data_IF_767557532540
#
_entry.id   IF_767557532540
#
_cell.length_a   1.000
_cell.length_b   1.000
_cell.length_c   1.000
_cell.angle_alpha   90.00
_cell.angle_beta   90.00
_cell.angle_gamma   90.00
#
_symmetry.space_group_name_H-M   'P 1'
#
loop_
_entity.id
_entity.type
_entity.pdbx_description
1 polymer ?
#
# COMPACT_ATOMS: atom_id res chain seq x y z
N UNK A 1 -20.18 -10.97 2.68
CA UNK A 1 -21.33 -11.15 3.84
C UNK A 1 -19.79 -11.74 4.51
N UNK A 2 -19.69 -10.73 5.85
CA UNK A 2 -18.50 -11.49 6.67
C UNK A 2 -18.48 -11.96 7.18
N UNK A 3 -17.81 -13.38 7.41
CA UNK A 3 -17.57 -14.77 7.94
C UNK A 3 -17.47 -14.75 9.17
N UNK A 4 -18.14 -15.77 10.02
CA UNK A 4 -18.08 -16.00 11.38
C UNK A 4 -16.56 -16.02 11.49
N UNK A 5 -15.67 -15.44 12.25
CA UNK A 5 -14.36 -15.08 12.79
C UNK A 5 -13.56 -14.02 12.35
N UNK A 6 -14.49 -12.84 11.97
CA UNK A 6 -14.16 -11.51 12.21
C UNK A 6 -14.28 -10.56 13.55
N UNK A 7 -13.40 -10.16 13.66
CA UNK A 7 -13.19 -9.24 15.12
C UNK A 7 -13.85 -7.99 14.89
N UNK A 8 -14.82 -7.90 14.36
CA UNK A 8 -15.47 -6.94 14.85
C UNK A 8 -15.91 -6.32 15.79
N UNK A 9 -15.73 -5.24 16.60
CA UNK A 9 -15.56 -4.21 17.58
C UNK A 9 -16.49 -3.59 17.07
N UNK A 10 -18.08 -3.93 18.14
CA UNK A 10 -19.00 -3.01 17.69
C UNK A 10 -18.30 -1.95 18.88
N UNK A 11 -18.53 -0.69 18.63
CA UNK A 11 -18.40 0.69 19.36
C UNK A 11 -19.36 1.44 19.43
N UNK A 12 -19.36 1.91 20.31
CA UNK A 12 -20.78 3.01 21.25
C UNK A 12 -19.93 3.96 20.34
N UNK A 13 -20.59 5.21 19.75
CA UNK A 13 -20.49 6.24 19.16
C UNK A 13 -19.73 7.38 20.29
N UNK A 14 -18.62 7.51 19.84
CA UNK A 14 -17.71 8.70 20.86
C UNK A 14 -17.61 9.82 20.23
N UNK A 15 -18.16 10.88 19.86
CA UNK A 15 -17.43 11.93 19.28
C UNK A 15 -16.21 12.59 19.26
N UNK A 16 -15.51 11.95 20.16
CA UNK A 16 -13.69 12.78 20.55
C UNK A 16 -13.27 11.89 19.43
N UNK A 17 -13.31 10.75 19.98
CA UNK A 17 -12.75 8.83 19.34
C UNK A 17 -12.83 9.25 17.50
N UNK A 18 -14.23 9.32 17.40
CA UNK A 18 -14.67 9.05 15.91
C UNK A 18 -14.08 10.59 15.15
N UNK A 19 -13.94 11.66 15.63
CA UNK A 19 -13.53 12.96 15.23
C UNK A 19 -11.65 12.53 14.59
N UNK A 20 -10.81 11.87 15.91
CA UNK A 20 -9.56 11.46 15.52
C UNK A 20 -9.49 10.32 14.31
N UNK A 21 -10.65 9.66 14.57
CA UNK A 21 -10.25 8.19 13.45
C UNK A 21 -10.85 9.22 11.89
N UNK A 22 -11.65 9.65 11.82
CA UNK A 22 -11.97 10.55 10.95
C UNK A 22 -10.64 11.55 9.88
N UNK A 23 -10.06 11.92 10.99
CA UNK A 23 -8.44 12.63 10.26
C UNK A 23 -7.43 11.38 10.11
N UNK A 24 -7.28 10.05 10.74
CA UNK A 24 -6.52 8.88 10.56
C UNK A 24 -7.04 7.98 9.14
N UNK A 25 -8.28 7.99 8.86
CA UNK A 25 -8.75 7.94 7.83
C UNK A 25 -8.42 8.46 6.33
N UNK A 26 -8.67 9.96 6.55
CA UNK A 26 -7.99 11.00 5.30
C UNK A 26 -6.60 10.74 5.41
N UNK A 27 -5.74 10.61 6.39
CA UNK A 27 -4.39 10.05 6.15
C UNK A 27 -4.11 8.63 5.57
N UNK A 28 -4.66 7.80 6.12
CA UNK A 28 -4.71 6.71 5.05
C UNK A 28 -5.23 6.78 3.69
N UNK A 29 -6.06 7.53 3.60
CA UNK A 29 -6.45 7.58 1.70
C UNK A 29 -5.55 8.61 0.90
N UNK A 30 -4.95 9.35 1.56
CA UNK A 30 -3.36 9.95 0.93
C UNK A 30 -2.43 9.17 1.00
N UNK A 31 -2.53 8.33 2.00
CA UNK A 31 -1.22 7.12 2.03
C UNK A 31 -1.25 6.25 0.75
N UNK A 32 -2.44 5.79 -0.04
CA UNK A 32 -3.19 5.19 -0.92
C UNK A 32 -2.85 5.79 -1.64
N UNK A 33 -3.30 7.25 -2.00
CA UNK A 33 -3.30 7.71 -3.13
C UNK A 33 -2.04 8.53 -4.01
N UNK A 34 -0.99 8.28 -2.69
CA UNK A 34 0.17 9.26 -2.94
C UNK A 34 1.17 8.15 -3.44
N UNK A 35 1.23 6.51 -2.56
CA UNK A 35 1.69 5.40 -3.54
C UNK A 35 1.81 5.64 -4.46
N UNK A 36 3.02 5.26 -5.20
CA UNK A 36 3.35 4.50 -7.07
C UNK A 36 3.13 3.63 -6.86
N UNK A 37 3.28 2.56 -6.41
CA UNK A 37 3.90 1.25 -5.98
C UNK A 37 3.47 0.19 -5.26
N UNK A 38 3.64 0.24 -4.23
CA UNK A 38 3.54 -0.66 -2.93
C UNK A 38 3.04 -0.10 -1.61
N UNK A 39 1.48 -0.34 -1.08
CA UNK A 39 1.02 0.47 0.42
C UNK A 39 1.71 -0.63 1.55
N UNK A 40 2.80 -0.59 1.93
CA UNK A 40 2.30 -1.59 3.33
C UNK A 40 1.94 -1.02 4.83
N UNK A 41 1.32 -1.85 4.96
CA UNK A 41 0.24 -1.50 6.44
C UNK A 41 0.41 -2.29 7.45
N UNK A 42 1.09 -1.66 7.75
CA UNK A 42 2.18 -1.88 9.69
C UNK A 42 1.28 -1.68 10.84
N UNK A 43 0.70 -2.14 11.99
CA UNK A 43 0.22 -1.82 12.93
C UNK A 43 1.27 -2.63 14.18
N UNK A 44 1.16 -2.64 15.42
CA UNK A 44 1.79 -3.33 16.11
C UNK A 44 0.79 -4.35 16.44
N UNK A 45 -0.43 -3.72 17.13
CA UNK A 45 -1.57 -3.50 17.81
C UNK A 45 -2.52 -4.49 17.10
N UNK A 46 -2.50 -6.12 17.39
CA UNK A 46 -3.48 -6.98 16.63
C UNK A 46 -4.78 -6.94 17.07
N UNK A 47 -5.36 -6.45 18.58
CA UNK A 47 -6.82 -6.03 18.67
C UNK A 47 -6.77 -5.10 18.07
N UNK A 48 -6.00 -3.81 18.10
CA UNK A 48 -6.71 -2.89 17.19
C UNK A 48 -6.60 -2.70 16.02
N UNK A 49 -6.11 -3.22 15.21
CA UNK A 49 -5.78 -3.46 13.72
C UNK A 49 -7.02 -4.22 12.96
N UNK A 50 -7.45 -5.16 13.93
CA UNK A 50 -8.08 -6.14 13.34
C UNK A 50 -9.38 -6.14 12.63
N UNK A 51 -10.37 -5.30 13.29
CA UNK A 51 -11.42 -4.62 12.34
C UNK A 51 -11.06 -4.20 10.86
N UNK A 52 -9.98 -2.94 10.79
CA UNK A 52 -9.85 -2.97 9.16
C UNK A 52 -9.23 -3.45 8.47
N UNK A 53 -8.10 -4.41 9.13
CA UNK A 53 -7.84 -5.94 8.99
C UNK A 53 -8.70 -6.78 8.21
N UNK A 54 -9.39 -7.07 9.11
CA UNK A 54 -10.49 -8.20 8.32
C UNK A 54 -11.17 -7.59 7.69
N UNK A 55 -11.68 -6.66 7.73
CA UNK A 55 -12.61 -5.64 6.80
C UNK A 55 -11.80 -5.81 5.22
N UNK A 56 -10.54 -5.64 5.40
CA UNK A 56 -9.84 -5.13 3.90
C UNK A 56 -9.42 -7.15 3.58
N UNK A 57 -9.60 -7.87 4.26
CA UNK A 57 -9.29 -9.05 3.59
C UNK A 57 -11.04 -9.65 3.38
N UNK A 58 -12.02 -9.20 3.71
CA UNK A 58 -13.18 -9.62 3.24
C UNK A 58 -13.46 -8.91 1.76
N UNK A 59 -13.12 -7.82 2.19
CA UNK A 59 -13.15 -7.36 0.37
C UNK A 59 -12.13 -7.54 -0.81
N UNK A 60 -11.32 -8.92 -0.42
CA UNK A 60 -10.29 -8.91 -1.20
C UNK A 60 -9.57 -7.67 -1.40
N UNK A 61 -8.90 -6.61 -0.75
CA UNK A 61 -8.92 -5.68 -1.37
C UNK A 61 -7.02 -5.64 -1.00
N UNK A 62 -6.37 -6.54 0.34
CA UNK A 62 -4.97 -6.72 0.68
C UNK A 62 -4.76 -8.10 0.29
N UNK A 63 -3.44 -8.28 0.16
CA UNK A 63 -2.31 -9.56 0.34
C UNK A 63 -1.71 -9.80 1.57
N UNK A 64 -2.01 -10.81 2.33
CA UNK A 64 -0.84 -11.15 3.79
C UNK A 64 0.39 -11.26 3.58
N UNK A 65 1.26 -10.87 4.57
CA UNK A 65 2.41 -11.03 4.21
C UNK A 65 3.20 -12.47 3.61
N UNK A 66 2.29 -13.38 4.48
CA UNK A 66 2.81 -14.73 4.23
C UNK A 66 2.75 -15.11 2.81
N UNK A 67 0.88 -14.19 2.00
CA UNK A 67 0.75 -14.56 0.53
C UNK A 67 1.84 -14.10 -0.12
N UNK A 68 1.95 -12.94 -0.01
CA UNK A 68 2.76 -12.17 -1.03
C UNK A 68 4.50 -13.00 -0.66
N UNK A 69 4.73 -13.12 -0.05
CA UNK A 69 6.06 -13.70 -0.04
C UNK A 69 6.28 -14.95 -0.77
N UNK A 70 4.93 -15.79 -0.99
CA UNK A 70 5.45 -16.78 -1.51
C UNK A 70 4.95 -17.06 -3.18
N UNK A 71 4.16 -15.75 -2.92
CA UNK A 71 3.43 -15.43 -4.82
C UNK A 71 5.18 -14.50 -5.00
N UNK A 72 5.96 -13.87 -4.04
CA UNK A 72 7.15 -12.83 -4.81
C UNK A 72 8.44 -13.15 -3.61
N UNK A 73 8.57 -14.09 -3.88
CA UNK A 73 9.90 -14.59 -3.00
C UNK A 73 11.26 -13.62 -2.98
N UNK A 74 10.90 -13.33 -4.32
CA UNK A 74 12.12 -12.34 -4.40
C UNK A 74 12.43 -10.73 -4.47
N UNK A 75 10.75 -10.14 -4.71
CA UNK A 75 10.96 -9.21 -4.55
C UNK A 75 10.23 -8.27 -2.83
N UNK A 76 11.18 -7.83 -2.36
CA UNK A 76 11.47 -7.30 -0.78
C UNK A 76 10.05 -6.52 -0.79
N UNK A 77 10.07 -4.93 -0.28
CA UNK A 77 9.07 -4.58 0.09
C UNK A 77 9.23 -3.30 -1.14
N UNK A 78 10.23 -3.37 -2.10
CA UNK A 78 10.07 -2.78 -3.38
C UNK A 78 9.78 -3.34 -4.73
N UNK A 79 9.31 -2.52 -5.85
CA UNK A 79 9.65 -3.25 -6.67
C UNK A 79 10.97 -2.42 -7.64
N UNK A 80 11.43 -2.93 -7.97
CA UNK A 80 12.79 -2.35 -9.40
C UNK A 80 12.23 -1.86 -10.70
N UNK A 81 13.14 -0.92 -11.36
CA UNK A 81 12.22 -0.79 -12.74
C UNK A 81 12.97 -2.02 -13.06
N UNK A 82 12.48 -2.68 -14.51
CA UNK A 82 13.41 -3.64 -15.11
C UNK A 82 14.61 -2.88 -16.17
N UNK A 83 15.24 -3.25 -16.56
CA UNK A 83 16.65 -2.58 -17.38
C UNK A 83 15.66 -2.00 -18.59
N UNK A 84 14.43 -2.49 -19.21
CA UNK A 84 13.69 -2.27 -20.55
C UNK A 84 12.95 -1.23 -20.04
N UNK A 85 12.07 -1.19 -19.00
CA UNK A 85 11.87 0.42 -18.17
C UNK A 85 13.21 1.22 -17.78
N UNK A 86 14.00 1.34 -17.50
CA UNK A 86 15.00 1.74 -17.67
C UNK A 86 15.49 2.37 -19.02
N UNK A 87 15.41 2.14 -20.18
CA UNK A 87 15.68 2.19 -21.41
C UNK A 87 14.65 3.33 -21.90
N UNK A 88 13.23 2.71 -22.10
CA UNK A 88 12.23 3.55 -22.13
C UNK A 88 12.25 5.03 -21.19
N UNK A 89 12.71 5.41 -20.61
CA UNK A 89 12.48 6.33 -19.79
C UNK A 89 13.78 6.69 -20.30
N UNK A 90 15.02 6.51 -20.43
CA UNK A 90 16.27 6.89 -20.90
C UNK A 90 15.87 7.72 -22.46
N UNK A 91 15.36 7.33 -23.26
CA UNK A 91 14.59 7.19 -24.49
C UNK A 91 14.00 8.37 -24.51
N UNK A 92 13.01 9.02 -23.58
CA UNK A 92 12.21 9.40 -23.59
C UNK A 92 12.96 11.01 -23.01
N UNK A 93 13.99 10.76 -21.81
CA UNK A 93 14.72 12.06 -21.27
C UNK A 93 15.42 12.55 -22.52
N UNK A 94 16.26 11.57 -23.64
CA UNK A 94 16.83 11.74 -24.65
C UNK A 94 16.00 12.27 -25.81
N UNK A 95 14.76 12.38 -25.58
CA UNK A 95 13.81 13.03 -27.09
C UNK A 95 13.54 14.33 -26.35
N UNK A 96 13.97 14.60 -24.52
CA UNK A 96 13.82 15.79 -24.23
C UNK A 96 14.78 16.67 -24.18
N UNK A 97 16.05 16.01 -24.40
CA UNK A 97 17.30 16.90 -24.49
C UNK A 97 18.11 16.86 -23.00
N UNK A 98 17.28 16.10 -22.14
CA UNK A 98 17.77 16.17 -20.97
C UNK A 98 18.96 15.14 -20.66
N UNK A 99 19.90 14.92 -21.59
CA UNK A 99 21.32 14.23 -21.36
C UNK A 99 21.47 13.58 -20.20
N UNK A 100 21.46 14.69 -19.01
CA UNK A 100 22.17 14.21 -18.15
C UNK A 100 21.45 12.90 -17.15
N UNK A 101 20.07 13.45 -17.10
CA UNK A 101 19.02 12.37 -16.72
C UNK A 101 19.25 11.09 -17.15
N UNK A 102 18.94 11.22 -19.39
CA UNK A 102 19.02 10.27 -19.64
C UNK A 102 20.24 9.28 -19.60
N UNK A 103 21.70 9.61 -19.79
CA UNK A 103 22.58 9.06 -19.21
C UNK A 103 22.06 8.27 -17.68
N UNK A 104 21.76 8.27 -16.88
CA UNK A 104 21.80 7.65 -15.18
C UNK A 104 21.15 6.39 -15.61
N UNK A 105 20.14 6.49 -16.81
CA UNK A 105 19.06 5.70 -16.96
C UNK A 105 19.70 4.31 -17.87
N UNK A 106 21.29 4.25 -18.68
CA UNK A 106 21.73 3.43 -19.15
C UNK A 106 22.89 2.63 -18.64
#
# INVERSE_FOLDING_TARGET
>A
VLEKGCRLRPLSFDSRQHKLLDTELKQLYTAVTRARVNVWIFDENSEKRAPMFEYFKALKLVQDLEEFKQNHEEKGFMETSTPQEWKSKGDKYLSEKKYLLARDCY
#
